data_IF_505434889256
#
_entry.id   IF_505434889256
#
_cell.length_a   1.000
_cell.length_b   1.000
_cell.length_c   1.000
_cell.angle_alpha   90.00
_cell.angle_beta   90.00
_cell.angle_gamma   90.00
#
_symmetry.space_group_name_H-M   'P 1'
#
loop_
_entity.id
_entity.type
_entity.pdbx_description
1 polymer ?
#
# COMPACT_ATOMS: atom_id res chain seq x y z
N UNK A 1 -46.51 61.14 -75.04
CA UNK A 1 -45.89 60.49 -75.12
C UNK A 1 -44.33 60.36 -74.59
N UNK A 2 -43.61 61.04 -73.46
CA UNK A 2 -42.34 61.80 -73.61
C UNK A 2 -41.37 60.79 -72.25
N UNK A 3 -40.59 59.99 -72.66
CA UNK A 3 -39.82 58.93 -71.58
C UNK A 3 -38.75 59.88 -71.12
N UNK A 4 -38.66 59.59 -69.96
CA UNK A 4 -37.83 60.38 -68.73
C UNK A 4 -36.75 59.43 -68.99
N UNK A 5 -35.85 59.90 -69.10
CA UNK A 5 -34.33 58.52 -68.70
C UNK A 5 -33.59 59.66 -67.99
N UNK A 6 -33.75 58.96 -66.71
CA UNK A 6 -32.75 58.98 -65.50
C UNK A 6 -31.76 58.10 -65.63
N UNK A 7 -30.84 59.15 -65.40
CA UNK A 7 -29.08 59.28 -65.32
C UNK A 7 -28.67 58.40 -64.03
N UNK A 8 -28.54 57.56 -63.42
CA UNK A 8 -28.58 57.64 -62.43
C UNK A 8 -26.81 56.89 -62.13
N UNK A 9 -26.44 58.27 -61.41
CA UNK A 9 -24.41 58.95 -61.63
C UNK A 9 -23.98 57.89 -60.31
N UNK A 10 -23.76 56.61 -60.29
CA UNK A 10 -23.22 55.70 -59.23
C UNK A 10 -21.41 56.38 -59.16
N UNK A 11 -22.01 56.58 -57.36
CA UNK A 11 -20.56 57.23 -56.53
C UNK A 11 -20.23 56.06 -56.13
N UNK A 12 -19.01 55.53 -56.55
CA UNK A 12 -17.99 54.86 -56.38
C UNK A 12 -17.26 55.10 -54.97
N UNK A 13 -17.86 54.79 -53.69
CA UNK A 13 -16.95 54.84 -52.72
C UNK A 13 -15.78 53.96 -52.41
N UNK A 14 -14.71 54.26 -52.65
CA UNK A 14 -13.26 53.81 -51.87
C UNK A 14 -13.55 53.29 -50.38
N UNK A 15 -13.68 52.25 -49.96
CA UNK A 15 -13.54 51.93 -48.99
C UNK A 15 -12.32 51.51 -48.84
N UNK A 16 -11.54 52.51 -48.08
CA UNK A 16 -9.97 51.52 -47.70
C UNK A 16 -10.19 50.99 -46.29
N UNK A 17 -10.26 49.81 -46.83
CA UNK A 17 -10.70 49.28 -45.35
C UNK A 17 -8.88 49.23 -44.84
N UNK A 18 -8.69 49.64 -43.85
CA UNK A 18 -7.31 49.47 -42.87
C UNK A 18 -7.24 48.41 -42.10
N UNK A 19 -7.20 47.08 -42.82
CA UNK A 19 -6.59 45.82 -42.42
C UNK A 19 -5.74 46.48 -41.43
N UNK A 20 -6.00 46.04 -39.74
CA UNK A 20 -5.13 46.07 -38.67
C UNK A 20 -4.07 44.87 -38.61
N UNK A 21 -2.72 46.01 -39.16
CA UNK A 21 -1.95 44.86 -39.22
C UNK A 21 -1.69 44.30 -37.92
N UNK A 22 -2.20 43.03 -37.79
CA UNK A 22 -1.75 42.02 -36.83
C UNK A 22 -0.50 42.32 -36.78
N UNK A 23 0.07 42.81 -36.01
CA UNK A 23 1.38 42.37 -35.24
C UNK A 23 1.28 41.01 -34.36
N UNK A 24 1.62 39.96 -34.65
CA UNK A 24 2.05 39.01 -34.71
C UNK A 24 3.23 38.98 -33.97
N UNK A 25 2.49 39.48 -32.44
CA UNK A 25 3.67 39.18 -30.96
C UNK A 25 4.08 37.84 -31.54
N UNK A 26 4.81 37.23 -32.06
CA UNK A 26 5.16 36.26 -31.95
C UNK A 26 6.26 36.11 -30.99
N UNK A 27 5.27 35.56 -29.79
CA UNK A 27 5.45 35.24 -28.53
C UNK A 27 6.83 34.20 -28.75
N UNK A 28 8.07 34.85 -28.59
CA UNK A 28 9.26 33.98 -28.17
C UNK A 28 8.86 33.05 -27.70
N UNK A 29 7.76 31.54 -27.66
CA UNK A 29 8.32 30.45 -26.68
C UNK A 29 9.51 29.98 -26.75
N UNK A 30 9.51 30.42 -25.24
CA UNK A 30 11.07 30.25 -24.90
C UNK A 30 10.87 28.59 -24.90
N UNK A 31 12.23 28.46 -26.31
CA UNK A 31 11.95 27.18 -26.34
C UNK A 31 12.90 26.16 -25.42
N UNK A 32 11.71 26.07 -24.31
CA UNK A 32 12.56 25.20 -23.20
C UNK A 32 12.74 23.35 -23.72
N UNK A 33 13.47 23.00 -23.54
CA UNK A 33 13.76 21.46 -24.04
C UNK A 33 13.52 20.93 -22.96
N UNK A 34 12.64 20.10 -23.05
CA UNK A 34 11.92 18.67 -22.40
C UNK A 34 13.21 18.02 -21.15
N UNK A 35 13.15 18.43 -19.93
CA UNK A 35 14.20 17.68 -18.88
C UNK A 35 13.52 16.47 -18.18
N UNK A 36 14.01 15.25 -18.43
CA UNK A 36 13.59 14.30 -17.97
C UNK A 36 13.91 14.23 -16.59
N UNK A 37 13.23 13.42 -15.67
CA UNK A 37 13.25 13.77 -14.54
C UNK A 37 14.53 12.07 -13.96
N UNK A 38 15.02 12.55 -13.05
CA UNK A 38 16.38 11.75 -12.64
C UNK A 38 15.99 11.30 -11.36
N UNK A 39 16.21 10.21 -11.08
CA UNK A 39 16.00 9.43 -9.51
C UNK A 39 17.30 9.40 -9.03
N UNK A 40 17.29 9.12 -7.64
CA UNK A 40 18.48 8.59 -6.87
C UNK A 40 18.70 6.76 -6.55
N UNK A 41 19.32 6.04 -7.05
CA UNK A 41 19.42 4.95 -6.26
C UNK A 41 17.72 4.44 -4.97
N UNK A 42 17.99 3.28 -4.97
CA UNK A 42 16.88 2.76 -4.26
C UNK A 42 17.47 3.04 -2.70
N UNK A 43 16.91 3.07 -1.69
CA UNK A 43 16.81 3.33 -0.43
C UNK A 43 17.04 1.42 -0.12
N UNK A 44 17.52 1.16 1.43
CA UNK A 44 17.47 -0.31 1.35
C UNK A 44 16.21 -0.44 1.85
N UNK A 45 15.75 -1.62 1.84
CA UNK A 45 14.34 -2.23 2.40
C UNK A 45 14.54 -2.01 4.13
N UNK A 46 12.83 -1.35 4.24
CA UNK A 46 12.43 -1.47 5.36
C UNK A 46 12.32 -2.39 6.51
N UNK A 47 11.97 -2.81 7.56
CA UNK A 47 11.64 -3.30 8.92
C UNK A 47 10.47 -4.05 8.04
N UNK A 48 10.37 -5.34 8.09
CA UNK A 48 9.09 -5.66 8.06
C UNK A 48 7.74 -5.41 8.98
N UNK A 49 6.48 -4.99 8.38
CA UNK A 49 5.61 -4.65 9.45
C UNK A 49 5.14 -5.52 10.57
N UNK A 50 5.03 -6.71 10.12
CA UNK A 50 4.74 -7.75 10.94
C UNK A 50 6.23 -9.50 10.85
N UNK A 51 6.03 -9.90 12.52
CA UNK A 51 7.41 -10.71 12.07
C UNK A 51 6.70 -12.10 11.81
N UNK A 52 5.44 -12.43 11.49
CA UNK A 52 4.89 -13.33 10.72
C UNK A 52 3.61 -13.09 10.51
N UNK A 53 2.87 -13.72 9.47
CA UNK A 53 1.44 -14.27 9.43
C UNK A 53 1.15 -12.73 8.03
N UNK A 54 2.82 -12.71 7.19
CA UNK A 54 2.40 -11.50 6.29
C UNK A 54 2.78 -10.23 6.51
N UNK A 55 3.58 -9.68 6.58
CA UNK A 55 3.62 -8.06 6.27
C UNK A 55 4.03 -7.84 5.21
N UNK A 56 4.59 -6.25 5.03
CA UNK A 56 4.93 -5.58 4.23
C UNK A 56 6.23 -4.84 4.60
N UNK A 57 7.48 -4.68 3.63
CA UNK A 57 8.45 -3.86 3.50
C UNK A 57 8.55 -3.79 2.10
N UNK A 58 8.84 -1.93 2.52
CA UNK A 58 9.17 -0.93 1.50
C UNK A 58 10.79 -0.58 1.19
N UNK A 59 10.47 -0.08 0.09
CA UNK A 59 12.13 1.01 -0.39
C UNK A 59 11.77 2.26 -1.24
N UNK A 60 12.36 3.40 -1.15
CA UNK A 60 11.88 4.58 -1.97
C UNK A 60 12.81 5.31 -2.75
N UNK A 61 12.72 5.83 -3.09
CA UNK A 61 14.05 6.74 -4.06
C UNK A 61 13.29 7.88 -4.24
N UNK A 62 13.82 9.01 -4.31
CA UNK A 62 13.80 10.74 -4.41
C UNK A 62 14.14 10.87 -5.67
N UNK A 63 13.30 11.31 -6.59
CA UNK A 63 13.65 12.54 -7.75
C UNK A 63 15.06 13.43 -7.37
N UNK A 64 16.30 13.54 -8.09
CA UNK A 64 17.47 13.72 -7.79
C UNK A 64 17.22 15.09 -9.20
N UNK A 65 16.51 14.84 -10.06
CA UNK A 65 16.17 15.92 -11.03
C UNK A 65 14.74 16.20 -11.08
N UNK A 66 14.04 16.62 -11.57
CA UNK A 66 12.58 17.16 -11.61
C UNK A 66 12.08 17.28 -12.89
N UNK A 67 11.83 16.89 -13.76
CA UNK A 67 10.92 16.98 -14.83
C UNK A 67 10.38 18.60 -15.17
N UNK A 68 10.67 18.70 -16.08
CA UNK A 68 9.94 20.32 -16.77
C UNK A 68 9.66 20.28 -18.06
N UNK A 69 9.17 21.45 -19.04
CA UNK A 69 8.98 21.89 -19.85
C UNK A 69 8.39 20.63 -21.06
N UNK A 70 7.68 19.82 -20.51
CA UNK A 70 7.05 18.70 -21.04
C UNK A 70 7.78 17.10 -21.31
N UNK A 71 8.80 17.17 -20.06
CA UNK A 71 9.81 15.89 -19.93
C UNK A 71 8.84 15.29 -18.98
N UNK A 72 8.75 14.21 -18.88
CA UNK A 72 8.24 12.61 -18.03
C UNK A 72 8.83 12.26 -17.03
N UNK A 73 8.37 11.38 -16.55
CA UNK A 73 9.43 10.79 -15.11
C UNK A 73 8.58 9.52 -14.94
N UNK A 74 9.22 8.51 -15.68
CA UNK A 74 8.20 7.12 -15.82
C UNK A 74 8.74 6.19 -15.02
N UNK A 75 9.10 6.83 -13.87
CA UNK A 75 9.88 5.84 -12.42
C UNK A 75 8.85 5.90 -11.41
N UNK A 76 8.99 4.86 -10.28
CA UNK A 76 8.01 4.87 -9.24
C UNK A 76 9.28 5.12 -8.37
N UNK A 77 8.19 6.07 -7.32
CA UNK A 77 9.27 6.61 -6.29
C UNK A 77 9.12 5.54 -5.07
N UNK A 78 8.32 4.54 -4.81
CA UNK A 78 8.22 3.73 -3.82
C UNK A 78 8.10 2.48 -4.16
N UNK A 79 8.57 1.06 -3.68
CA UNK A 79 8.23 -0.33 -4.03
C UNK A 79 7.89 -1.08 -2.81
N UNK A 80 7.33 -1.99 -2.94
CA UNK A 80 6.18 -2.75 -2.01
C UNK A 80 6.94 -4.16 -2.20
N UNK A 81 6.72 -4.77 -1.03
CA UNK A 81 7.01 -6.48 -1.20
C UNK A 81 6.44 -6.97 -0.22
N UNK A 82 6.11 -8.45 0.05
CA UNK A 82 5.59 -9.09 0.65
C UNK A 82 6.90 -9.69 2.00
N UNK A 83 6.36 -9.99 2.72
CA UNK A 83 7.81 -10.65 4.24
C UNK A 83 7.11 -11.23 4.98
N UNK A 84 7.72 -12.36 5.92
CA UNK A 84 7.79 -12.92 6.90
C UNK A 84 6.19 -13.34 6.56
N UNK A 85 6.37 -14.10 5.61
CA UNK A 85 4.69 -14.97 5.03
C UNK A 85 4.29 -15.83 6.31
N UNK A 86 5.49 -16.93 6.58
CA UNK A 86 5.01 -18.16 7.57
C UNK A 86 4.09 -17.72 8.82
N UNK A 87 3.82 -17.99 8.81
CA UNK A 87 2.53 -18.58 10.15
C UNK A 87 2.91 -18.09 11.14
N UNK A 88 2.25 -17.39 12.10
CA UNK A 88 2.40 -16.71 13.46
C UNK A 88 2.55 -18.36 14.59
N UNK A 89 3.28 -18.63 15.16
CA UNK A 89 3.37 -19.24 16.40
C UNK A 89 2.34 -19.17 17.36
N UNK A 90 1.23 -20.15 17.85
CA UNK A 90 -0.02 -19.95 18.96
C UNK A 90 0.06 -21.10 19.36
N UNK A 91 0.40 -20.51 20.88
CA UNK A 91 0.53 -21.38 22.04
C UNK A 91 -0.84 -22.03 22.26
N UNK A 92 -0.57 -23.07 22.80
CA UNK A 92 -1.72 -23.66 23.41
C UNK A 92 -2.62 -22.90 24.14
N UNK A 93 -3.56 -22.82 24.68
CA UNK A 93 -4.48 -22.33 25.81
C UNK A 93 -5.22 -23.60 26.60
N UNK A 94 -5.25 -23.33 27.86
CA UNK A 94 -5.40 -24.73 28.93
C UNK A 94 -6.13 -24.69 30.53
N UNK A 95 -6.64 -25.36 30.36
CA UNK A 95 -7.16 -24.89 32.20
C UNK A 95 -6.49 -26.83 32.50
N UNK A 96 -6.70 -26.87 33.91
CA UNK A 96 -6.36 -27.94 34.09
C UNK A 96 -7.60 -28.18 35.07
N UNK A 97 -8.34 -29.98 34.87
CA UNK A 97 -9.19 -30.01 35.26
C UNK A 97 -8.84 -30.03 37.14
N UNK A 98 -10.29 -30.64 37.81
CA UNK A 98 -10.07 -30.94 38.92
C UNK A 98 -8.85 -32.43 39.20
N UNK A 99 -8.38 -32.40 40.16
CA UNK A 99 -7.78 -33.70 40.60
C UNK A 99 -8.64 -34.87 40.46
N UNK A 100 -8.60 -36.25 39.97
CA UNK A 100 -9.17 -37.08 40.30
C UNK A 100 -9.34 -37.72 41.74
N UNK A 101 -10.24 -38.39 42.18
CA UNK A 101 -10.03 -39.23 43.49
C UNK A 101 -9.02 -39.87 44.18
N UNK A 102 -8.91 -39.52 45.00
CA UNK A 102 -7.40 -40.61 44.94
C UNK A 102 -8.08 -42.03 45.78
N UNK A 103 -8.19 -42.63 45.36
CA UNK A 103 -8.40 -44.11 45.45
C UNK A 103 -7.69 -45.54 45.52
N UNK A 104 -7.74 -46.13 46.32
CA UNK A 104 -7.38 -47.16 47.04
C UNK A 104 -6.66 -47.06 48.64
N UNK A 105 -6.30 -48.33 49.38
CA UNK A 105 -5.80 -47.79 50.78
C UNK A 105 -4.16 -47.95 50.43
N UNK A 106 -3.32 -46.59 51.16
CA UNK A 106 -2.28 -46.84 51.07
C UNK A 106 -1.28 -45.61 50.24
N UNK A 107 -0.27 -45.99 49.21
CA UNK A 107 0.00 -44.83 47.92
C UNK A 107 -0.49 -44.82 46.90
N UNK A 108 -1.53 -44.29 46.19
CA UNK A 108 -2.30 -44.56 45.21
C UNK A 108 -2.13 -43.50 44.15
N UNK A 109 -2.43 -43.08 43.33
CA UNK A 109 -2.26 -41.92 42.47
C UNK A 109 -3.17 -41.56 41.97
N UNK A 110 -3.30 -39.83 41.79
CA UNK A 110 -4.25 -39.31 41.47
C UNK A 110 -3.89 -38.56 40.22
N UNK A 111 -4.62 -37.87 38.70
CA UNK A 111 -4.35 -37.25 38.14
C UNK A 111 -5.30 -36.32 37.50
N UNK A 112 -5.25 -35.70 36.80
CA UNK A 112 -5.78 -34.33 35.94
C UNK A 112 -5.01 -34.15 34.60
N UNK A 113 -6.25 -33.70 34.03
CA UNK A 113 -6.33 -33.75 32.59
C UNK A 113 -5.91 -32.12 32.18
N UNK A 114 -5.41 -31.74 31.02
CA UNK A 114 -5.80 -30.33 30.56
C UNK A 114 -7.44 -29.97 29.72
N UNK A 115 -8.16 -29.02 29.97
CA UNK A 115 -9.07 -28.66 29.74
C UNK A 115 -8.42 -27.81 28.26
N UNK A 116 -8.41 -28.05 27.08
CA UNK A 116 -7.80 -27.63 26.39
C UNK A 116 -8.83 -26.58 25.39
N UNK A 117 -8.53 -25.44 25.47
CA UNK A 117 -9.68 -24.11 25.14
C UNK A 117 -8.99 -23.60 23.46
N UNK A 118 -7.78 -23.99 23.40
CA UNK A 118 -7.13 -23.58 22.01
C UNK A 118 -6.11 -24.25 21.83
N UNK A 119 -5.60 -25.22 20.92
CA UNK A 119 -4.65 -26.00 20.71
C UNK A 119 -3.45 -25.19 19.82
N UNK A 120 -2.42 -25.60 20.19
CA UNK A 120 -1.10 -25.03 19.68
C UNK A 120 -1.05 -25.19 17.93
N UNK A 121 -0.37 -24.25 17.10
CA UNK A 121 -0.49 -23.95 15.81
C UNK A 121 0.91 -23.65 15.81
N UNK A 122 1.41 -23.41 14.16
CA UNK A 122 2.19 -23.15 13.79
C UNK A 122 3.81 -23.23 14.28
N UNK A 123 4.24 -24.36 15.34
CA UNK A 123 5.06 -24.10 15.97
C UNK A 123 5.32 -23.50 17.29
N UNK A 124 3.97 -23.21 17.63
CA UNK A 124 3.76 -22.45 19.43
C UNK A 124 3.90 -23.83 20.46
N UNK A 125 3.99 -23.26 21.65
CA UNK A 125 4.39 -24.13 22.65
C UNK A 125 3.07 -25.27 22.72
N UNK A 126 3.30 -26.55 22.89
CA UNK A 126 2.29 -27.64 22.58
C UNK A 126 1.58 -27.45 24.24
N UNK A 127 0.44 -28.25 23.83
CA UNK A 127 -0.72 -28.31 25.04
C UNK A 127 0.40 -29.74 26.26
N UNK A 128 0.29 -29.39 27.45
CA UNK A 128 1.22 -30.40 28.51
C UNK A 128 -0.08 -31.58 28.37
N UNK A 129 0.52 -32.76 28.75
CA UNK A 129 0.20 -33.72 28.98
C UNK A 129 -0.85 -33.94 30.50
N UNK A 130 -1.37 -35.05 30.59
CA UNK A 130 -2.22 -35.16 31.55
C UNK A 130 -1.07 -35.58 33.00
N UNK A 131 -1.50 -35.13 33.79
CA UNK A 131 -0.19 -35.26 35.12
C UNK A 131 -1.04 -36.12 36.13
N UNK A 132 0.15 -36.81 36.67
CA UNK A 132 -0.44 -37.85 37.88
C UNK A 132 0.75 -37.22 39.13
N UNK A 133 -0.09 -37.62 39.71
CA UNK A 133 0.79 -37.09 41.60
C UNK A 133 0.02 -38.78 42.34
N UNK A 134 1.03 -38.77 43.37
CA UNK A 134 1.02 -39.76 44.32
C UNK A 134 -0.19 -38.84 45.29
N UNK A 135 -0.80 -40.32 46.23
CA UNK A 135 -1.77 -38.89 46.97
C UNK A 135 -1.43 -40.67 48.06
N UNK A 136 -2.41 -40.01 49.25
CA UNK A 136 -2.20 -41.10 50.57
C UNK A 136 -3.58 -40.75 51.12
N UNK A 137 -4.23 -41.94 51.17
CA UNK A 137 -5.39 -42.27 51.86
C UNK A 137 -5.30 -42.61 53.45
N UNK A 138 -5.29 -41.65 53.90
CA UNK A 138 -5.16 -41.84 55.44
C UNK A 138 -6.42 -42.80 56.02
N UNK A 139 -5.74 -43.59 56.69
CA UNK A 139 -7.08 -45.19 57.49
C UNK A 139 -7.43 -43.89 58.62
#
# INVERSE_FOLDING_TARGET
>A
MVRCAAIIVALATVFVVLTPSSAWRRRRRSRCSPVQCRVSPWSRWSPCSRSCGGGLTTRTRRKTVTESCGGGCPFYLRKTRRCNTNCCPVNCVYSWSSWSMCLGCGISRHSRTPVIQRRSYCGGRACPARQTKACYTGV
#
